data_IF_959130140817
#
_entry.id   IF_959130140817
#
_cell.length_a   1.000
_cell.length_b   1.000
_cell.length_c   1.000
_cell.angle_alpha   90.00
_cell.angle_beta   90.00
_cell.angle_gamma   90.00
#
_symmetry.space_group_name_H-M   'P 1'
#
loop_
_entity.id
_entity.type
_entity.pdbx_description
1 polymer ?
#
# COMPACT_ATOMS: atom_id res chain seq x y z
N UNK A 1 -20.00 2.35 1.12
CA UNK A 1 -19.13 1.25 1.59
C UNK A 1 -17.63 2.53 2.06
N UNK A 2 -16.97 2.15 2.24
CA UNK A 2 -16.00 2.62 3.24
C UNK A 2 -14.70 1.94 3.15
N UNK A 3 -13.45 2.56 2.38
CA UNK A 3 -12.10 1.71 2.36
C UNK A 3 -11.09 2.01 3.41
N UNK A 4 -10.33 1.84 4.23
CA UNK A 4 -9.41 2.07 4.98
C UNK A 4 -8.40 1.57 4.35
N UNK A 5 -7.00 2.23 3.42
CA UNK A 5 -5.81 1.83 3.20
C UNK A 5 -5.03 2.10 4.13
N UNK A 6 -4.08 1.13 4.51
CA UNK A 6 -3.24 1.33 5.53
C UNK A 6 -1.67 0.96 4.96
N UNK A 7 -0.71 1.39 4.62
CA UNK A 7 0.65 1.12 4.90
C UNK A 7 1.39 -0.20 5.50
N UNK A 8 1.97 -0.89 5.56
CA UNK A 8 2.80 -1.61 6.46
C UNK A 8 3.57 -0.68 6.93
N UNK A 9 4.24 -0.89 8.17
CA UNK A 9 5.30 -0.81 9.26
C UNK A 9 6.62 -0.53 8.64
N UNK A 10 7.52 -0.20 9.25
CA UNK A 10 8.72 0.69 8.90
C UNK A 10 9.39 -1.46 8.70
N UNK A 11 9.98 -1.97 7.35
CA UNK A 11 10.05 -2.99 7.27
C UNK A 11 12.08 -2.85 7.07
N UNK A 12 12.88 -3.83 7.82
CA UNK A 12 13.97 -4.25 6.67
C UNK A 12 15.06 -3.49 6.11
N UNK A 13 13.87 -3.89 4.74
CA UNK A 13 14.19 -2.87 3.47
C UNK A 13 14.17 -1.60 3.45
N UNK A 14 13.20 -1.05 4.06
CA UNK A 14 13.26 0.67 4.50
C UNK A 14 14.42 1.20 5.25
N UNK A 15 15.45 0.29 5.94
CA UNK A 15 16.77 0.64 6.58
C UNK A 15 17.55 0.12 5.87
N UNK A 16 17.78 -0.72 5.76
CA UNK A 16 19.01 -1.43 4.43
C UNK A 16 18.63 -2.01 3.65
N UNK A 17 18.99 -1.28 2.81
CA UNK A 17 18.98 -2.07 1.01
C UNK A 17 19.49 -2.91 0.38
N UNK A 18 20.68 -3.36 0.99
CA UNK A 18 21.35 -4.51 0.57
C UNK A 18 20.86 -5.54 1.48
N UNK A 19 19.52 -5.60 2.18
CA UNK A 19 18.34 -6.74 2.67
C UNK A 19 18.15 -7.43 1.33
N UNK A 20 17.80 -6.53 0.43
CA UNK A 20 17.27 -7.18 -1.06
C UNK A 20 17.71 -7.99 -1.28
N UNK A 21 19.10 -8.05 -1.39
CA UNK A 21 20.12 -8.44 -1.94
C UNK A 21 20.60 -10.01 -1.46
N UNK A 22 19.87 -10.17 0.05
CA UNK A 22 20.07 -11.35 0.67
C UNK A 22 18.83 -12.19 1.10
N UNK A 23 17.73 -11.07 1.13
CA UNK A 23 16.16 -11.50 1.25
C UNK A 23 14.98 -11.30 0.22
N UNK A 24 14.53 -12.55 -0.05
CA UNK A 24 13.49 -12.08 -0.97
C UNK A 24 12.36 -10.60 -0.50
N UNK A 25 12.13 -9.99 -1.56
CA UNK A 25 11.10 -8.60 -1.21
C UNK A 25 10.18 -9.09 -0.31
N UNK A 26 9.49 -10.18 -0.63
CA UNK A 26 7.84 -10.64 -0.24
C UNK A 26 8.34 -10.86 1.21
N UNK A 27 9.51 -11.68 1.82
CA UNK A 27 9.74 -12.02 3.33
C UNK A 27 11.02 -11.26 3.71
N UNK A 28 10.83 -9.85 3.58
CA UNK A 28 11.40 -8.94 4.32
C UNK A 28 10.44 -8.29 5.75
N UNK A 29 10.99 -8.98 6.92
CA UNK A 29 10.18 -8.70 8.00
C UNK A 29 10.16 -6.77 8.31
N UNK A 30 9.28 -6.57 9.83
CA UNK A 30 9.12 -5.60 10.26
C UNK A 30 10.85 -5.29 10.92
N UNK A 31 10.86 -3.92 11.62
CA UNK A 31 11.76 -3.71 12.03
C UNK A 31 11.00 -3.50 13.21
N UNK A 32 11.71 -3.95 14.93
CA UNK A 32 11.21 -3.43 16.09
C UNK A 32 10.56 -2.09 16.14
N UNK A 33 10.44 -1.27 15.50
CA UNK A 33 10.45 0.34 15.35
C UNK A 33 8.69 -0.07 14.18
N UNK A 34 8.87 -0.45 13.51
CA UNK A 34 7.96 -0.96 12.56
C UNK A 34 6.74 -2.00 13.29
N UNK A 35 7.32 -2.81 14.25
CA UNK A 35 6.41 -3.59 14.84
C UNK A 35 5.46 -2.51 15.68
N UNK A 36 6.36 -1.88 16.92
CA UNK A 36 5.85 -0.62 17.62
C UNK A 36 5.24 0.04 17.05
N UNK A 37 4.74 0.69 15.54
CA UNK A 37 3.94 1.72 14.34
C UNK A 37 3.09 0.62 14.51
N UNK A 38 2.58 -0.26 14.31
CA UNK A 38 1.89 -1.34 13.60
C UNK A 38 0.66 -1.58 15.09
N UNK A 39 1.40 -1.45 15.80
CA UNK A 39 0.54 -1.98 17.58
C UNK A 39 0.07 -0.43 18.29
N UNK A 40 0.92 0.91 17.88
CA UNK A 40 0.14 2.28 18.40
C UNK A 40 -1.22 2.57 17.10
N UNK A 41 -0.80 2.22 15.96
CA UNK A 41 -1.68 2.03 14.70
C UNK A 41 -2.92 1.19 15.08
N UNK A 42 -3.09 0.22 15.68
CA UNK A 42 -3.74 -0.80 15.98
C UNK A 42 -4.98 -0.35 17.08
N UNK A 43 -4.06 0.36 18.07
CA UNK A 43 -4.88 1.02 18.86
C UNK A 43 -6.03 2.15 18.39
N UNK A 44 -5.43 3.05 17.59
CA UNK A 44 -5.98 3.99 16.75
C UNK A 44 -7.27 3.65 15.95
N UNK A 45 -7.23 2.52 15.07
CA UNK A 45 -7.76 1.82 14.24
C UNK A 45 -8.89 1.42 14.95
N UNK A 46 -8.90 0.50 16.48
CA UNK A 46 -10.00 0.13 17.47
C UNK A 46 -10.67 1.07 17.53
N UNK A 47 -10.15 1.91 18.25
CA UNK A 47 -10.69 3.53 18.29
C UNK A 47 -11.88 4.13 18.03
N UNK A 48 -11.23 3.68 16.09
CA UNK A 48 -11.96 4.33 14.84
C UNK A 48 -13.34 3.15 14.78
N UNK A 49 -12.82 1.76 14.44
CA UNK A 49 -13.95 1.28 14.04
C UNK A 49 -14.71 0.70 14.96
N UNK A 50 -14.70 0.61 16.46
CA UNK A 50 -15.38 0.03 17.13
C UNK A 50 -15.99 -1.47 17.03
N UNK A 51 -17.25 -1.76 16.71
CA UNK A 51 -18.36 -2.68 16.76
C UNK A 51 -18.87 -2.39 15.35
N UNK A 52 -18.03 -1.87 14.24
CA UNK A 52 -18.13 -1.86 12.95
C UNK A 52 -17.78 -2.89 12.52
N UNK A 53 -18.54 -3.51 11.52
CA UNK A 53 -18.40 -5.28 10.69
C UNK A 53 -17.11 -4.75 9.79
N UNK A 54 -16.07 -5.53 9.26
CA UNK A 54 -14.90 -5.33 8.57
C UNK A 54 -14.58 -5.95 7.58
N UNK A 55 -14.21 -6.18 6.44
CA UNK A 55 -13.40 -7.33 5.86
C UNK A 55 -12.04 -6.87 5.40
N UNK A 56 -11.17 -7.86 6.04
CA UNK A 56 -9.82 -7.78 5.60
C UNK A 56 -9.04 -8.09 4.43
N UNK A 57 -8.60 -6.97 3.65
CA UNK A 57 -7.73 -7.44 2.29
C UNK A 57 -6.31 -7.39 2.99
N UNK A 58 -5.13 -8.25 2.60
CA UNK A 58 -4.21 -8.11 2.98
C UNK A 58 -2.98 -8.85 2.04
N UNK A 59 -1.87 -7.38 1.61
CA UNK A 59 -1.09 -7.94 0.80
C UNK A 59 0.07 -9.51 1.35
N UNK A 60 -0.16 -10.40 0.65
CA UNK A 60 0.64 -11.80 1.25
C UNK A 60 2.21 -11.35 1.61
N UNK A 61 2.56 -10.03 1.22
CA UNK A 61 4.28 -9.96 1.92
C UNK A 61 4.16 -10.36 3.18
N UNK A 62 4.92 -10.44 4.16
CA UNK A 62 5.77 -10.83 5.77
C UNK A 62 5.35 -9.63 6.00
N UNK A 63 5.93 -9.03 5.92
CA UNK A 63 5.78 -6.83 6.83
C UNK A 63 4.10 -6.75 6.00
N UNK A 64 3.39 -6.93 5.63
CA UNK A 64 1.83 -6.30 5.42
C UNK A 64 1.18 -7.73 6.16
N UNK A 65 1.56 -9.08 6.61
CA UNK A 65 0.75 -9.69 6.96
C UNK A 65 1.23 -9.29 8.79
N UNK A 66 2.36 -9.29 9.07
CA UNK A 66 3.13 -8.56 10.49
C UNK A 66 2.26 -7.47 11.01
N UNK A 67 2.19 -6.72 10.02
CA UNK A 67 1.51 -5.12 10.31
C UNK A 67 0.09 -5.84 10.53
N UNK A 68 -0.70 -6.28 9.94
CA UNK A 68 -2.07 -6.86 9.96
C UNK A 68 -2.30 -7.67 11.50
N UNK A 69 -1.52 -8.26 12.09
CA UNK A 69 -1.33 -9.45 13.24
C UNK A 69 -1.12 -8.10 14.09
N UNK A 70 -0.15 -7.79 14.27
CA UNK A 70 0.11 -6.53 15.22
C UNK A 70 -1.31 -5.15 15.36
N UNK A 71 -2.04 -5.27 14.42
CA UNK A 71 -3.17 -4.11 14.66
C UNK A 71 -4.68 -4.95 16.09
N UNK A 72 -4.32 -6.35 16.12
CA UNK A 72 -5.02 -6.67 17.08
C UNK A 72 -6.52 -6.53 17.35
N UNK A 73 -7.11 -6.54 15.25
CA UNK A 73 -8.46 -6.01 15.24
C UNK A 73 -9.66 -7.44 15.35
N UNK A 74 -10.75 -7.35 15.87
CA UNK A 74 -11.62 -8.23 15.79
C UNK A 74 -12.05 -8.21 14.56
N UNK A 75 -11.26 -9.17 13.38
CA UNK A 75 -12.16 -9.24 12.08
C UNK A 75 -11.70 -10.98 12.21
N UNK A 76 -13.28 -10.98 11.71
CA UNK A 76 -13.63 -12.47 11.38
C UNK A 76 -13.14 -12.97 9.89
N UNK A 77 -13.16 -11.50 8.92
CA UNK A 77 -13.16 -12.14 7.30
C UNK A 77 -11.40 -11.82 6.73
N UNK A 78 -10.77 -12.83 6.95
CA UNK A 78 -9.75 -12.06 6.34
C UNK A 78 -8.80 -12.61 4.95
N UNK A 79 -8.94 -12.12 3.84
CA UNK A 79 -8.30 -12.26 2.67
C UNK A 79 -6.82 -11.85 2.40
N UNK A 80 -6.06 -13.11 1.87
CA UNK A 80 -4.67 -12.68 1.23
C UNK A 80 -4.97 -12.04 -0.32
N UNK A 81 -4.58 -11.15 -0.45
CA UNK A 81 -5.05 -10.47 -1.86
C UNK A 81 -3.95 -10.08 -2.46
N UNK A 82 -3.25 -10.72 -3.57
CA UNK A 82 -2.02 -11.23 -4.27
C UNK A 82 -1.88 -10.01 -5.03
N UNK A 83 -3.24 -9.11 -5.30
CA UNK A 83 -2.68 -8.00 -6.47
C UNK A 83 -2.42 -6.80 -5.63
N UNK A 84 -2.57 -6.77 -4.19
CA UNK A 84 -1.99 -6.17 -2.96
C UNK A 84 -1.18 -5.61 -2.84
N UNK A 85 -0.02 -6.45 -3.77
CA UNK A 85 1.65 -6.78 -3.57
C UNK A 85 2.34 -5.05 -3.71
N UNK A 86 3.61 -4.79 -3.42
CA UNK A 86 3.84 -4.28 -3.95
C UNK A 86 4.35 -4.26 -5.18
N UNK A 87 5.01 -3.30 -5.67
CA UNK A 87 5.28 -3.28 -7.54
C UNK A 87 7.08 -4.41 -7.12
N UNK A 88 7.18 -5.04 -8.38
CA UNK A 88 7.85 -5.90 -8.32
C UNK A 88 9.14 -5.76 -8.89
N UNK A 89 10.13 -5.02 -8.02
CA UNK A 89 11.71 -4.94 -8.33
C UNK A 89 12.50 -5.85 -9.41
N UNK A 90 11.90 -6.73 -9.61
CA UNK A 90 12.65 -7.53 -10.50
C UNK A 90 13.63 -8.51 -9.74
N UNK A 91 15.32 -8.62 -10.19
CA UNK A 91 16.01 -9.24 -9.58
C UNK A 91 16.84 -8.42 -8.75
N UNK A 92 16.66 -8.14 -7.14
CA UNK A 92 17.31 -7.55 -6.20
C UNK A 92 18.84 -7.37 -6.15
N UNK A 93 19.38 -9.01 -6.29
CA UNK A 93 20.72 -9.63 -5.69
C UNK A 93 21.88 -8.90 -6.12
N UNK A 94 21.66 -7.85 -7.35
CA UNK A 94 22.89 -6.84 -7.94
C UNK A 94 22.77 -5.63 -6.72
N UNK A 95 23.41 -4.92 -6.32
CA UNK A 95 23.35 -3.99 -5.40
C UNK A 95 23.70 -2.70 -6.35
N UNK A 96 24.26 -3.24 -7.60
CA UNK A 96 24.63 -1.58 -8.39
C UNK A 96 23.71 -1.28 -9.15
N UNK A 97 23.47 -2.72 -10.01
CA UNK A 97 21.71 -3.06 -11.33
C UNK A 97 20.57 -2.17 -10.78
N UNK A 98 20.35 -2.27 -9.06
CA UNK A 98 19.37 -2.14 -8.25
C UNK A 98 19.67 -0.31 -8.34
N UNK A 99 20.88 0.55 -8.00
CA UNK A 99 20.77 1.70 -8.04
C UNK A 99 20.86 2.14 -9.50
N UNK A 100 21.04 1.61 -10.41
CA UNK A 100 20.75 2.03 -11.53
C UNK A 100 19.22 1.50 -11.98
N UNK A 101 18.25 0.88 -12.01
CA UNK A 101 16.96 0.68 -11.80
C UNK A 101 16.78 1.92 -11.24
N UNK A 102 16.79 2.60 -10.32
CA UNK A 102 16.74 3.62 -9.03
C UNK A 102 16.31 4.95 -10.26
N UNK A 103 17.88 4.89 -10.06
CA UNK A 103 18.08 6.56 -10.99
C UNK A 103 17.15 6.66 -12.31
N UNK A 104 17.10 5.44 -13.17
CA UNK A 104 16.05 5.36 -14.12
C UNK A 104 14.67 5.45 -14.52
N UNK A 105 13.86 4.84 -12.98
CA UNK A 105 13.03 5.04 -12.67
C UNK A 105 12.59 6.31 -12.69
N UNK A 106 13.66 7.04 -11.34
CA UNK A 106 12.95 8.81 -11.02
C UNK A 106 13.28 9.53 -12.23
N UNK A 107 14.30 9.36 -13.36
CA UNK A 107 14.65 10.11 -14.43
C UNK A 107 13.50 9.74 -14.89
N UNK A 108 12.68 8.63 -15.57
CA UNK A 108 11.34 8.17 -16.72
C UNK A 108 10.07 8.46 -16.19
N UNK A 109 9.79 8.90 -14.76
CA UNK A 109 8.45 8.54 -13.84
C UNK A 109 8.54 6.96 -13.39
N UNK A 110 7.75 6.99 -12.23
CA UNK A 110 7.35 5.68 -11.92
C UNK A 110 6.23 5.14 -12.25
N UNK A 111 5.10 5.78 -13.09
CA UNK A 111 4.41 5.30 -13.63
C UNK A 111 4.74 4.27 -15.05
N UNK A 112 5.05 4.96 -15.98
CA UNK A 112 5.51 3.95 -17.61
C UNK A 112 7.10 3.23 -16.85
N UNK A 113 7.78 3.52 -16.54
CA UNK A 113 9.03 2.79 -16.59
C UNK A 113 9.11 1.77 -15.76
N UNK A 114 9.26 0.77 -16.89
CA UNK A 114 9.33 -0.79 -16.32
C UNK A 114 10.39 -1.31 -15.78
N UNK A 115 10.22 -1.37 -14.28
CA UNK A 115 11.71 -2.51 -14.18
C UNK A 115 12.64 -3.58 -14.67
N UNK A 116 13.23 -3.58 -14.97
CA UNK A 116 13.99 -4.59 -15.58
C UNK A 116 13.74 -6.14 -14.71
N UNK A 117 12.86 -7.21 -15.71
CA UNK A 117 12.27 -8.18 -14.82
C UNK A 117 11.63 -7.68 -13.92
N UNK A 118 10.71 -6.97 -13.97
CA UNK A 118 9.90 -6.28 -12.71
C UNK A 118 8.58 -6.10 -13.45
N UNK A 119 7.91 -4.99 -12.25
CA UNK A 119 6.73 -3.99 -12.78
C UNK A 119 6.94 -3.00 -12.90
N UNK A 120 6.09 -2.37 -14.34
CA UNK A 120 5.80 -0.67 -14.33
C UNK A 120 4.54 -0.43 -13.07
N UNK A 121 4.88 0.82 -12.78
CA UNK A 121 3.50 1.33 -12.16
C UNK A 121 2.18 0.93 -12.97
N UNK A 122 2.21 1.31 -13.87
CA UNK A 122 0.90 0.89 -14.71
C UNK A 122 0.21 -0.77 -14.97
N UNK A 123 1.62 -1.50 -14.62
CA UNK A 123 0.88 -2.94 -14.33
C UNK A 123 0.23 -3.11 -13.03
N UNK A 124 1.33 -2.71 -11.62
CA UNK A 124 0.53 -2.35 -10.48
C UNK A 124 -0.83 -1.79 -10.47
N UNK A 125 -0.87 -0.47 -11.16
CA UNK A 125 -2.51 0.06 -11.45
C UNK A 125 -3.68 -0.82 -12.22
N UNK A 126 -3.42 -1.51 -13.15
CA UNK A 126 -3.94 -3.00 -13.65
C UNK A 126 -4.41 -4.12 -12.75
N UNK A 127 -3.42 -4.46 -12.16
CA UNK A 127 -3.83 -5.25 -10.49
C UNK A 127 -4.84 -4.82 -10.16
N UNK A 128 -4.82 -3.48 -9.33
CA UNK A 128 -5.62 -2.58 -8.83
C UNK A 128 -6.71 -2.19 -8.72
N UNK A 129 -6.87 -2.33 -10.25
CA UNK A 129 -8.15 -1.95 -11.15
C UNK A 129 -8.78 -3.50 -10.90
N UNK A 130 -8.78 -3.56 -11.42
CA UNK A 130 -8.85 -5.56 -10.98
C UNK A 130 -9.62 -5.99 -9.39
N UNK A 131 -8.60 -5.77 -8.78
CA UNK A 131 -9.48 -5.74 -7.28
C UNK A 131 -10.40 -4.93 -6.64
N UNK A 132 -10.09 -3.49 -7.26
CA UNK A 132 -11.58 -2.97 -6.50
C UNK A 132 -12.58 -2.86 -7.38
N UNK A 133 -12.48 -3.85 -8.68
CA UNK A 133 -13.55 -4.05 -9.61
C UNK A 133 -14.71 -4.86 -8.62
N UNK A 134 -13.77 -5.99 -8.05
CA UNK A 134 -14.16 -7.62 -7.46
C UNK A 134 -14.74 -6.99 -5.99
N UNK A 135 -13.83 -6.30 -5.53
CA UNK A 135 -14.42 -5.83 -4.32
C UNK A 135 -16.02 -4.55 -4.09
N UNK A 136 -15.93 -3.59 -5.13
CA UNK A 136 -17.34 -3.43 -5.15
C UNK A 136 -18.12 -4.32 -5.42
N UNK A 137 -18.11 -5.56 -6.73
CA UNK A 137 -18.41 -6.21 -6.93
C UNK A 137 -19.37 -7.42 -5.37
N UNK A 138 -18.50 -7.60 -5.04
CA UNK A 138 -18.60 -8.19 -3.24
C UNK A 138 -19.46 -7.37 -2.55
N UNK A 139 -19.19 -6.13 -2.16
CA UNK A 139 -20.03 -5.48 -1.60
C UNK A 139 -21.08 -5.09 -2.20
N UNK A 140 -21.71 -4.94 -3.21
CA UNK A 140 -22.93 -4.92 -3.92
C UNK A 140 -23.32 -6.29 -3.73
N UNK A 141 -23.10 -7.26 -4.16
CA UNK A 141 -24.26 -8.38 -4.06
C UNK A 141 -23.82 -9.68 -3.11
N UNK A 142 -22.98 -9.47 -2.18
CA UNK A 142 -22.52 -10.41 -1.17
C UNK A 142 -23.21 -9.77 -0.01
N UNK A 143 -24.31 -10.00 0.24
CA UNK A 143 -25.17 -9.40 1.62
C UNK A 143 -24.80 -10.22 3.06
N UNK A 144 -23.66 -10.70 3.02
CA UNK A 144 -22.90 -11.44 4.35
C UNK A 144 -21.57 -10.07 4.31
N UNK A 145 -21.18 -9.51 3.23
CA UNK A 145 -19.85 -8.80 3.08
C UNK A 145 -20.02 -7.54 4.19
N UNK A 146 -18.72 -7.15 4.80
CA UNK A 146 -19.15 -5.95 5.43
C UNK A 146 -18.95 -4.50 4.40
N UNK A 147 -19.58 -3.59 4.80
CA UNK A 147 -19.90 -2.24 3.95
C UNK A 147 -18.44 -1.42 4.60
N UNK A 148 -17.42 -1.56 5.22
CA UNK A 148 -16.19 -1.74 5.56
C UNK A 148 -14.72 -2.63 5.03
N UNK A 149 -14.01 -1.89 4.02
CA UNK A 149 -12.49 -2.96 4.00
C UNK A 149 -11.70 -2.17 4.15
N UNK A 150 -10.83 -3.26 5.18
CA UNK A 150 -9.32 -3.00 5.58
C UNK A 150 -8.62 -3.32 4.60
N UNK A 151 -7.54 -2.56 3.78
CA UNK A 151 -6.47 -2.95 3.16
C UNK A 151 -5.35 -2.59 3.47
N UNK A 152 -4.65 -3.55 3.96
CA UNK A 152 -2.92 -3.73 4.26
C UNK A 152 -2.03 -3.65 3.29
N UNK A 153 -1.30 -3.02 3.03
CA UNK A 153 -0.15 -2.93 1.55
C UNK A 153 0.75 -1.91 1.68
N UNK A 154 1.14 -1.20 0.64
CA UNK A 154 2.50 -0.64 0.53
C UNK A 154 2.31 0.67 -0.19
N UNK A 155 3.16 1.28 0.05
CA UNK A 155 3.13 3.05 -0.02
C UNK A 155 2.66 3.40 -1.71
N UNK A 156 3.62 2.39 -2.87
CA UNK A 156 3.04 2.80 -4.32
C UNK A 156 1.50 2.03 -4.52
N UNK A 157 1.37 1.41 -4.41
CA UNK A 157 0.21 0.67 -4.12
C UNK A 157 -0.94 1.28 -3.78
N UNK A 158 -1.10 1.82 -2.36
CA UNK A 158 -2.06 2.93 -1.59
C UNK A 158 -2.20 4.20 -2.75
N UNK A 159 -1.09 4.62 -3.61
CA UNK A 159 -1.21 6.15 -4.44
C UNK A 159 -2.30 5.21 -5.86
N UNK A 160 -1.71 3.99 -6.17
CA UNK A 160 -2.34 3.58 -7.48
C UNK A 160 -3.84 3.45 -7.61
N UNK A 161 -4.42 2.87 -6.13
CA UNK A 161 -5.71 2.42 -5.15
C UNK A 161 -6.28 3.72 -5.56
N UNK A 162 -5.99 4.97 -4.65
CA UNK A 162 -6.36 6.11 -4.72
C UNK A 162 -6.62 6.56 -6.49
N UNK A 163 -5.56 6.91 -7.27
CA UNK A 163 -5.54 7.33 -8.99
C UNK A 163 -6.51 6.87 -9.82
N UNK A 164 -7.16 5.34 -8.73
CA UNK A 164 -8.02 4.89 -9.80
C UNK A 164 -9.48 5.14 -9.39
N UNK A 165 -9.99 4.96 -7.70
CA UNK A 165 -10.80 5.70 -7.51
C UNK A 165 -10.80 6.82 -8.11
N UNK A 166 -10.37 7.92 -7.83
CA UNK A 166 -10.64 9.40 -8.23
C UNK A 166 -10.21 10.12 -9.69
N UNK A 167 -9.52 9.11 -10.36
CA UNK A 167 -9.32 9.29 -11.77
C UNK A 167 -8.71 10.33 -12.06
N UNK A 168 -7.41 10.39 -11.06
CA UNK A 168 -6.02 11.05 -10.82
C UNK A 168 -5.40 10.91 -11.88
N UNK A 169 -5.17 12.27 -12.62
CA UNK A 169 -4.15 11.94 -13.93
C UNK A 169 -2.49 11.16 -13.13
N UNK A 170 -1.68 10.97 -14.51
CA UNK A 170 -0.38 10.74 -14.27
C UNK A 170 0.28 11.19 -13.31
N UNK A 171 0.51 12.75 -13.65
CA UNK A 171 1.32 13.92 -13.55
C UNK A 171 0.99 14.19 -11.80
N UNK A 172 -0.42 13.81 -11.16
CA UNK A 172 -0.51 14.01 -10.12
C UNK A 172 -0.57 12.96 -9.49
N UNK A 173 -0.22 11.61 -9.85
CA UNK A 173 0.23 10.24 -9.05
C UNK A 173 1.53 10.28 -8.97
N UNK A 174 2.48 10.73 -10.34
CA UNK A 174 4.05 11.18 -9.73
C UNK A 174 4.42 12.34 -8.89
N UNK A 175 3.57 13.01 -8.37
CA UNK A 175 3.62 14.31 -7.60
C UNK A 175 3.68 13.64 -6.32
N UNK A 176 3.15 12.67 -6.33
CA UNK A 176 2.46 12.37 -4.66
C UNK A 176 3.81 11.50 -3.93
N UNK A 177 4.06 11.41 -2.42
CA UNK A 177 4.98 11.27 -1.63
C UNK A 177 4.06 9.46 -1.34
N UNK A 178 4.97 8.35 -1.13
CA UNK A 178 4.29 7.60 -0.34
C UNK A 178 4.18 8.08 0.99
N UNK A 179 2.69 7.58 1.93
CA UNK A 179 2.57 8.35 2.84
C UNK A 179 3.70 7.05 4.08
N UNK A 180 3.60 7.71 5.12
CA UNK A 180 4.34 7.49 6.29
C UNK A 180 3.94 5.67 6.92
N UNK A 181 4.78 4.88 7.18
CA UNK A 181 4.82 3.61 7.87
C UNK A 181 3.61 3.84 8.59
N UNK A 182 2.71 2.63 8.72
CA UNK A 182 1.60 2.18 9.70
C UNK A 182 0.68 3.38 9.37
N UNK A 183 0.96 4.52 8.46
CA UNK A 183 -0.32 5.33 8.14
C UNK A 183 -1.69 5.03 7.63
N UNK A 184 -2.76 5.57 7.45
CA UNK A 184 -3.81 5.07 6.95
C UNK A 184 -4.53 6.25 6.35
N UNK A 185 -5.38 5.52 5.14
CA UNK A 185 -6.12 7.02 4.41
C UNK A 185 -7.43 5.96 4.69
N UNK A 186 -8.66 7.14 4.45
CA UNK A 186 -9.98 6.57 4.90
C UNK A 186 -10.87 7.48 3.62
N UNK A 187 -11.24 6.35 2.38
CA UNK A 187 -11.78 6.58 1.32
C UNK A 187 -13.22 6.23 1.84
N UNK A 188 -14.33 7.33 1.39
CA UNK A 188 -15.68 7.20 1.80
C UNK A 188 -16.44 7.20 0.26
N UNK A 189 -16.98 6.24 -0.09
CA UNK A 189 -17.77 6.42 -0.98
C UNK A 189 -19.89 7.12 -0.50
N UNK A 190 -20.45 8.19 -1.28
CA UNK A 190 -21.37 8.79 -0.53
C UNK A 190 -21.28 9.37 -2.10
N UNK A 191 -23.15 8.50 -2.27
CA UNK A 191 -23.69 8.64 -3.80
C UNK A 191 -22.97 8.48 -4.94
N UNK A 192 -22.19 7.73 -5.20
CA UNK A 192 -21.06 7.15 -6.45
C UNK A 192 -20.11 8.24 -6.75
N UNK A 193 -19.50 9.32 -5.14
CA UNK A 193 -18.69 9.75 -5.28
C UNK A 193 -17.46 9.85 -3.99
N UNK A 194 -16.13 8.98 -4.45
CA UNK A 194 -15.53 9.09 -3.46
C UNK A 194 -14.92 10.00 -2.63
N UNK A 195 -14.45 10.33 -1.36
CA UNK A 195 -13.33 11.02 -0.71
C UNK A 195 -12.81 10.72 -0.40
N UNK A 196 -11.64 11.49 -0.12
CA UNK A 196 -10.79 11.18 0.74
C UNK A 196 -10.49 11.89 2.16
N UNK A 197 -10.23 12.02 3.41
CA UNK A 197 -10.43 12.25 4.92
C UNK A 197 -9.00 13.19 4.26
N UNK A 198 -7.74 12.49 4.20
CA UNK A 198 -6.71 13.36 4.18
C UNK A 198 -5.64 12.80 3.13
N UNK A 199 -4.99 14.08 2.19
CA UNK A 199 -4.70 14.06 0.96
C UNK A 199 -3.40 12.90 1.35
N UNK A 200 -2.53 12.92 -0.07
CA UNK A 200 -0.90 12.40 0.26
C UNK A 200 -0.49 13.84 -0.02
N UNK A 201 1.06 13.55 0.53
CA UNK A 201 2.37 14.65 0.35
C UNK A 201 2.24 14.67 -0.54
N UNK A 202 2.96 15.91 -1.52
CA UNK A 202 3.65 16.10 -2.65
C UNK A 202 5.15 16.02 -2.51
N UNK A 203 6.10 15.30 -3.09
CA UNK A 203 7.28 15.70 -3.16
C UNK A 203 7.81 17.14 -2.33
N UNK A 204 7.13 17.84 -3.09
CA UNK A 204 7.91 19.28 -2.43
C UNK A 204 7.25 20.31 -1.24
N UNK A 205 6.82 18.82 -0.84
CA UNK A 205 6.87 19.47 0.92
C UNK A 205 7.20 18.92 1.62
N UNK A 206 8.13 17.62 1.27
CA UNK A 206 8.60 17.07 2.47
C UNK A 206 9.67 17.30 2.82
N UNK A 207 9.81 17.69 3.81
CA UNK A 207 10.64 18.21 4.79
C UNK A 207 12.11 17.65 4.04
N UNK A 208 12.65 16.27 3.70
CA UNK A 208 14.00 16.38 3.56
C UNK A 208 14.20 16.05 2.35
N UNK A 209 13.22 16.46 1.37
CA UNK A 209 13.87 16.89 0.01
C UNK A 209 14.32 15.16 -0.31
N UNK A 210 14.13 14.41 0.38
CA UNK A 210 14.47 12.90 -0.42
C UNK A 210 13.78 12.44 -0.38
N UNK A 211 13.85 11.90 -1.78
CA UNK A 211 13.05 10.91 -2.72
C UNK A 211 12.98 9.47 -1.61
N UNK A 212 11.89 9.81 -0.89
CA UNK A 212 11.72 7.95 0.18
C UNK A 212 11.36 6.97 -0.95
N UNK A 213 12.34 6.26 -1.52
CA UNK A 213 12.10 5.19 -2.41
C UNK A 213 11.11 3.82 -1.73
#
# INVERSE_FOLDING_TARGET
MRIILLRHGESLGNIDELAYCRIPDHALPLTPRGEEQADAEGARLRALLRDTPVAAYISPYVRTMRTFELLRLPIERRIQEPRLREQDWGNLQDPVGQQVQKQKRHEFGHFFYRLEHGESGADVDDRVASFLSELENRVRHDPDHPDTALVVTHGLTMRLLCRRLFSWSIELFESLSNPPHCDHRILTDADGRWRLERPFTQWRDSPDGTTQV
#
